data_IF_024350063202
#
_entry.id   IF_024350063202
#
_cell.length_a   1.000
_cell.length_b   1.000
_cell.length_c   1.000
_cell.angle_alpha   90.00
_cell.angle_beta   90.00
_cell.angle_gamma   90.00
#
_symmetry.space_group_name_H-M   'P 1'
#
loop_
_entity.id
_entity.type
_entity.pdbx_description
1 polymer ?
#
# COMPACT_ATOMS: atom_id res chain seq x y z
N UNK A 1 -0.61 13.67 -12.73
CA UNK A 1 -0.42 12.10 -11.49
C UNK A 1 -0.63 12.61 -10.32
N UNK A 2 -1.14 12.25 -9.57
CA UNK A 2 -1.47 12.23 -7.76
C UNK A 2 -0.25 11.27 -6.98
N UNK A 3 0.26 11.76 -6.24
CA UNK A 3 0.64 11.38 -4.94
C UNK A 3 -0.51 10.91 -4.08
N UNK A 4 -0.72 9.84 -3.54
CA UNK A 4 -1.68 9.49 -2.71
C UNK A 4 -1.08 8.15 -1.73
N UNK A 5 -1.37 8.78 -0.43
CA UNK A 5 -1.64 7.14 0.86
C UNK A 5 -3.02 6.89 1.13
N UNK A 6 -4.05 7.56 0.75
CA UNK A 6 -5.07 7.62 1.36
C UNK A 6 -6.19 7.61 -0.03
N UNK A 7 -7.41 6.28 0.30
CA UNK A 7 -8.38 6.22 -0.99
C UNK A 7 -9.06 7.96 -0.53
N UNK A 8 -9.05 8.58 0.68
CA UNK A 8 -10.14 9.81 0.66
C UNK A 8 -9.55 11.12 -0.09
N UNK A 9 -8.15 10.95 -0.58
CA UNK A 9 -7.51 11.61 -1.30
C UNK A 9 -7.46 11.60 -2.82
N UNK A 10 -7.94 10.53 -3.22
CA UNK A 10 -8.59 9.94 -4.68
C UNK A 10 -9.70 11.27 -5.40
N UNK A 11 -10.53 11.44 -4.34
CA UNK A 11 -11.57 11.82 -4.96
C UNK A 11 -10.88 13.55 -5.49
N UNK A 12 -10.41 14.30 -4.66
CA UNK A 12 -9.80 16.09 -4.95
C UNK A 12 -8.77 16.00 -5.85
N UNK A 13 -7.94 14.40 -5.91
CA UNK A 13 -7.24 14.43 -6.97
C UNK A 13 -7.59 14.24 -8.54
N UNK A 14 -9.25 13.62 -8.43
CA UNK A 14 -10.06 13.65 -9.95
C UNK A 14 -10.66 14.56 -10.12
N UNK A 15 -10.75 15.71 -9.22
CA UNK A 15 -11.75 16.74 -9.04
C UNK A 15 -10.83 18.06 -9.57
N UNK A 16 -9.42 17.63 -9.90
CA UNK A 16 -8.14 18.34 -10.09
C UNK A 16 -7.85 18.20 -10.99
N UNK A 17 -8.22 17.02 -12.05
CA UNK A 17 -7.95 16.73 -13.53
C UNK A 17 -6.92 15.68 -13.30
N UNK A 18 -6.33 15.33 -12.78
CA UNK A 18 -5.03 14.10 -12.42
C UNK A 18 -5.42 13.00 -13.49
N UNK A 19 -4.62 12.62 -14.35
CA UNK A 19 -4.64 11.53 -15.18
C UNK A 19 -4.24 10.16 -14.79
N UNK A 20 -4.62 9.56 -13.56
CA UNK A 20 -3.90 8.43 -12.80
C UNK A 20 -3.09 8.92 -11.39
N UNK A 21 -2.78 7.73 -11.05
CA UNK A 21 -1.92 7.73 -9.76
C UNK A 21 -0.11 7.26 -9.57
N UNK A 22 0.62 8.75 -9.68
CA UNK A 22 2.13 8.34 -9.70
C UNK A 22 2.46 7.55 -8.61
N UNK A 23 2.11 7.50 -7.40
CA UNK A 23 2.41 6.67 -6.39
C UNK A 23 1.47 6.57 -5.75
N UNK A 24 1.07 5.52 -5.01
CA UNK A 24 -0.22 4.70 -4.11
C UNK A 24 0.69 4.32 -2.80
N UNK A 25 0.76 5.08 -2.08
CA UNK A 25 1.74 4.39 -0.55
C UNK A 25 0.56 3.56 -0.09
N UNK A 26 0.94 2.50 0.39
CA UNK A 26 0.11 1.32 0.82
C UNK A 26 -0.18 1.22 2.58
N UNK A 27 1.50 1.87 3.48
CA UNK A 27 1.51 2.11 4.69
C UNK A 27 0.38 2.58 5.35
N UNK A 28 -0.86 3.49 4.67
CA UNK A 28 -1.76 3.90 5.70
C UNK A 28 -2.48 3.10 6.17
N UNK A 29 -3.08 1.92 5.03
CA UNK A 29 -4.28 1.09 5.97
C UNK A 29 -3.51 0.40 6.54
N UNK A 30 -2.52 -0.06 6.39
CA UNK A 30 -2.02 -1.15 7.22
C UNK A 30 -1.65 -0.57 8.63
N UNK A 31 -1.60 0.71 8.98
CA UNK A 31 -1.36 1.37 10.33
C UNK A 31 -2.40 1.70 10.85
N UNK A 32 -3.66 1.58 10.36
CA UNK A 32 -5.01 2.01 10.45
C UNK A 32 -5.69 0.90 10.90
N UNK A 33 -5.40 -0.69 10.69
CA UNK A 33 -5.58 -1.77 10.67
C UNK A 33 -5.07 -2.16 12.42
N UNK A 34 -5.58 -3.57 12.79
CA UNK A 34 -5.82 -3.93 14.13
C UNK A 34 -4.91 -5.30 14.47
N UNK A 35 -4.41 -5.35 12.72
CA UNK A 35 -3.53 -6.83 12.35
C UNK A 35 -3.30 -6.34 10.94
N UNK A 36 -1.81 -7.29 10.32
CA UNK A 36 -2.16 -7.32 9.09
C UNK A 36 -3.34 -8.01 7.79
N UNK A 37 -4.18 -6.46 7.26
CA UNK A 37 -5.28 -6.78 6.36
C UNK A 37 -5.19 -7.87 6.09
N UNK A 38 -6.18 -8.56 5.59
CA UNK A 38 -6.42 -9.48 4.83
C UNK A 38 -6.20 -9.60 2.87
N UNK A 39 -6.02 -10.53 2.28
CA UNK A 39 -6.25 -10.20 1.02
C UNK A 39 -7.82 -9.78 0.73
N UNK A 40 -8.65 -10.61 0.72
CA UNK A 40 -10.23 -9.30 0.62
C UNK A 40 -10.41 -7.83 1.13
N UNK A 41 -9.39 -7.73 2.55
CA UNK A 41 -9.45 -6.38 2.87
C UNK A 41 -8.84 -5.36 2.18
N UNK A 42 -7.17 -6.11 1.43
CA UNK A 42 -6.90 -5.36 0.51
C UNK A 42 -7.31 -4.87 -0.46
N UNK A 43 -8.06 -6.31 -1.31
CA UNK A 43 -9.01 -5.99 -2.52
C UNK A 43 -10.01 -5.15 -2.65
N UNK A 44 -10.25 -4.88 -1.09
CA UNK A 44 -11.55 -3.76 -1.13
C UNK A 44 -10.71 -2.38 -1.01
N UNK A 45 -9.74 -2.43 -0.81
CA UNK A 45 -9.36 -0.62 -0.89
C UNK A 45 -8.81 -0.50 -1.94
N UNK A 46 -8.36 -1.96 -2.53
CA UNK A 46 -7.01 -1.56 -4.09
C UNK A 46 -8.15 -1.20 -4.98
N UNK A 47 -9.68 -1.81 -4.83
CA UNK A 47 -10.38 -1.51 -5.91
C UNK A 47 -10.99 -0.37 -6.43
N UNK A 48 -10.79 0.43 -4.85
CA UNK A 48 -11.72 1.67 -5.09
C UNK A 48 -10.88 2.84 -5.71
N UNK A 49 -9.44 2.10 -5.29
CA UNK A 49 -8.52 3.36 -6.00
C UNK A 49 -8.72 2.92 -8.09
N UNK A 50 -8.77 1.40 -8.25
CA UNK A 50 -8.53 1.31 -9.90
C UNK A 50 -10.04 1.67 -10.52
N UNK A 51 -11.35 1.78 -9.63
CA UNK A 51 -11.98 2.28 -9.99
C UNK A 51 -12.75 4.16 -10.37
N UNK A 52 -11.62 4.72 -9.35
CA UNK A 52 -11.24 5.90 -9.65
C UNK A 52 -10.22 6.32 -10.59
N UNK A 53 -9.73 5.40 -11.40
CA UNK A 53 -8.62 5.88 -12.61
C UNK A 53 -8.78 4.77 -13.34
N UNK A 54 -10.06 4.31 -14.30
CA UNK A 54 -10.39 2.87 -14.59
C UNK A 54 -9.85 2.92 -16.10
N UNK A 55 -9.33 4.00 -16.58
CA UNK A 55 -8.31 3.94 -17.98
C UNK A 55 -7.41 4.95 -17.91
N UNK A 56 -6.64 5.15 -16.43
CA UNK A 56 -5.46 5.56 -15.98
C UNK A 56 -4.51 4.93 -15.45
N UNK A 57 -3.01 4.86 -15.93
CA UNK A 57 -1.84 4.71 -14.78
C UNK A 57 -2.15 4.76 -13.45
N UNK A 58 -1.91 3.51 -12.52
CA UNK A 58 -1.39 3.56 -11.07
C UNK A 58 -0.51 3.25 -10.81
N UNK A 59 0.37 3.68 -10.57
CA UNK A 59 1.87 3.21 -9.72
C UNK A 59 1.67 2.94 -7.86
N UNK A 60 1.24 1.56 -7.64
CA UNK A 60 1.45 1.26 -6.13
C UNK A 60 2.86 1.19 -5.86
N UNK A 61 2.83 0.92 -4.76
CA UNK A 61 4.03 0.86 -3.40
C UNK A 61 3.72 -0.17 -2.81
N UNK A 62 4.54 -1.31 -2.79
CA UNK A 62 4.00 -2.39 -1.90
C UNK A 62 4.53 -1.98 -0.25
N UNK A 63 4.39 -2.40 0.55
CA UNK A 63 4.32 -1.71 1.79
C UNK A 63 5.87 -1.37 2.37
N UNK A 64 6.13 -0.57 2.84
CA UNK A 64 7.34 0.26 3.28
C UNK A 64 6.85 0.65 4.48
N UNK A 65 6.99 -0.02 5.72
CA UNK A 65 7.38 0.23 6.87
C UNK A 65 8.86 -0.26 7.39
N UNK A 66 8.74 -0.18 8.71
CA UNK A 66 10.24 -0.13 9.73
C UNK A 66 10.54 1.48 9.46
N UNK A 67 11.46 1.56 10.78
CA UNK A 67 12.00 3.02 10.91
C UNK A 67 10.78 3.21 11.57
N UNK A 68 10.97 4.35 11.33
CA UNK A 68 9.94 5.87 11.76
C UNK A 68 8.25 5.41 11.65
N UNK A 69 7.92 4.21 10.51
CA UNK A 69 6.63 3.95 9.91
C UNK A 69 6.55 2.20 10.84
N UNK A 70 5.94 2.46 12.02
CA UNK A 70 5.47 1.26 13.15
C UNK A 70 4.29 0.82 12.82
N UNK A 71 3.78 -0.78 12.44
CA UNK A 71 2.75 -1.11 12.95
C UNK A 71 2.45 -1.08 13.97
N UNK A 72 0.94 -0.48 14.87
CA UNK A 72 0.61 -0.86 16.36
C UNK A 72 0.44 -2.23 16.67
N UNK A 73 0.19 -2.94 15.70
CA UNK A 73 0.18 -4.90 16.25
C UNK A 73 1.35 -5.85 15.63
N UNK A 74 2.52 -4.74 15.05
CA UNK A 74 3.96 -5.63 14.16
C UNK A 74 5.18 -4.71 15.25
N UNK A 75 5.25 -4.53 16.34
CA UNK A 75 6.53 -3.80 16.76
C UNK A 75 7.60 -4.20 16.01
N UNK A 76 8.48 -3.58 15.58
CA UNK A 76 9.88 -3.93 14.84
C UNK A 76 11.02 -3.31 16.13
N UNK A 77 11.86 -4.04 16.07
CA UNK A 77 13.03 -3.87 16.88
C UNK A 77 13.91 -2.75 16.83
N UNK A 78 14.57 -1.92 17.88
CA UNK A 78 15.42 -0.96 17.78
C UNK A 78 16.71 -1.57 16.83
N UNK A 79 16.35 -0.89 15.99
CA UNK A 79 17.85 -1.15 15.35
C UNK A 79 18.42 -0.06 15.13
N UNK A 80 19.85 0.06 15.07
CA UNK A 80 21.18 0.96 15.37
C UNK A 80 20.78 2.35 14.16
N UNK A 81 20.19 1.76 13.39
CA UNK A 81 20.46 2.68 12.22
C UNK A 81 19.16 2.16 11.42
N UNK A 82 17.69 2.46 11.30
CA UNK A 82 16.44 1.65 10.78
C UNK A 82 16.77 2.25 9.64
N UNK A 83 16.91 3.31 9.33
CA UNK A 83 17.29 3.92 7.80
C UNK A 83 17.71 3.04 6.74
N UNK A 84 18.57 2.03 7.24
CA UNK A 84 20.02 0.79 6.89
C UNK A 84 19.11 -0.09 7.01
N UNK A 85 18.11 -0.80 8.41
CA UNK A 85 18.08 -1.81 8.72
C UNK A 85 16.69 -2.63 7.44
N UNK A 86 15.78 -3.50 8.19
CA UNK A 86 14.85 -4.41 8.21
C UNK A 86 13.65 -3.58 7.72
N UNK A 87 13.65 -2.42 6.85
CA UNK A 87 12.31 -2.18 5.95
C UNK A 87 12.11 -2.63 4.59
N UNK A 88 10.70 -1.75 4.12
CA UNK A 88 10.66 -1.92 2.64
C UNK A 88 10.26 -3.31 2.07
N UNK A 89 11.39 -3.11 1.01
CA UNK A 89 11.50 -4.54 0.69
C UNK A 89 12.06 -5.70 1.00
N UNK A 90 13.02 -5.44 2.07
CA UNK A 90 13.80 -6.38 3.04
C UNK A 90 12.68 -6.86 3.91
N UNK A 91 11.82 -6.24 4.47
CA UNK A 91 10.74 -7.00 5.17
C UNK A 91 9.35 -7.77 4.39
N UNK A 92 9.18 -7.20 3.63
CA UNK A 92 8.36 -7.79 2.24
C UNK A 92 9.27 -9.34 2.17
N UNK A 93 10.72 -9.38 1.38
CA UNK A 93 11.25 -10.24 1.57
C UNK A 93 11.17 -11.65 2.18
N UNK A 94 11.32 -11.17 3.93
CA UNK A 94 11.28 -11.87 4.78
C UNK A 94 9.87 -12.21 5.15
N UNK A 95 9.32 -11.61 5.38
CA UNK A 95 7.74 -11.78 5.24
C UNK A 95 6.73 -12.28 3.87
N UNK A 96 7.92 -13.17 3.41
CA UNK A 96 6.89 -13.51 1.48
C UNK A 96 5.31 -13.76 1.70
N UNK A 97 5.22 -14.34 2.60
CA UNK A 97 3.60 -14.61 2.74
C UNK A 97 2.40 -13.29 2.58
N UNK A 98 3.07 -12.10 3.59
CA UNK A 98 2.27 -10.98 3.35
C UNK A 98 2.43 -10.23 1.85
N UNK A 99 3.87 -9.83 1.15
CA UNK A 99 4.45 -9.80 0.32
C UNK A 99 3.50 -10.67 -0.97
N UNK A 100 3.12 -12.00 -0.95
CA UNK A 100 2.48 -12.53 -2.15
C UNK A 100 0.99 -11.96 -1.79
N UNK A 101 0.41 -11.67 -0.32
CA UNK A 101 -0.97 -11.69 -0.65
C UNK A 101 -1.29 -10.16 -0.99
N UNK A 102 -0.14 -9.14 -0.53
CA UNK A 102 -0.28 -8.06 -1.52
C UNK A 102 -0.52 -7.83 -2.61
N UNK A 103 0.53 -8.94 -3.62
CA UNK A 103 0.63 -8.76 -4.86
C UNK A 103 -0.43 -9.47 -5.63
N UNK A 104 -1.23 -10.07 -5.07
CA UNK A 104 -1.94 -11.05 -5.24
C UNK A 104 -3.85 -9.58 -5.09
N UNK A 105 -3.68 -9.35 -3.96
CA UNK A 105 -4.55 -8.03 -4.26
C UNK A 105 -4.81 -7.10 -5.00
N UNK A 106 -3.43 -6.46 -4.99
CA UNK A 106 -3.33 -5.47 -6.06
C UNK A 106 -3.51 -5.90 -7.26
N UNK A 107 -3.64 -7.38 -8.05
CA UNK A 107 -3.66 -7.98 -9.54
C UNK A 107 -5.19 -8.12 -9.38
N UNK A 108 -5.93 -9.07 -8.32
CA UNK A 108 -7.30 -8.92 -8.70
C UNK A 108 -8.18 -7.85 -8.60
N UNK A 109 -7.50 -6.75 -7.61
CA UNK A 109 -8.47 -5.28 -7.81
C UNK A 109 -7.94 -4.45 -9.39
N UNK A 110 -6.99 -4.76 -9.86
CA UNK A 110 -6.75 -4.61 -11.40
C UNK A 110 -7.25 -5.24 -12.43
N UNK A 111 -8.24 -6.38 -11.94
CA UNK A 111 -8.92 -7.55 -12.65
C UNK A 111 -7.80 -8.46 -13.60
N UNK A 112 -6.92 -8.80 -12.93
CA UNK A 112 -5.89 -9.96 -13.47
C UNK A 112 -6.31 -11.14 -12.91
N UNK A 113 -7.17 -11.60 -13.40
CA UNK A 113 -8.01 -12.91 -12.89
C UNK A 113 -6.63 -14.42 -13.34
#
# INVERSE_FOLDING_TARGET
>A
MANSGLVNDIKPSVDSGAEGIGLYRTEIPFMTCQAFPTEDEQVQIYSQIFSAFPDNPIYMRVLDIGGDKQLPYFPIQDEMNPALGWRGIRFGLDNAHLLLTQIRSMLLSAGMS
#
